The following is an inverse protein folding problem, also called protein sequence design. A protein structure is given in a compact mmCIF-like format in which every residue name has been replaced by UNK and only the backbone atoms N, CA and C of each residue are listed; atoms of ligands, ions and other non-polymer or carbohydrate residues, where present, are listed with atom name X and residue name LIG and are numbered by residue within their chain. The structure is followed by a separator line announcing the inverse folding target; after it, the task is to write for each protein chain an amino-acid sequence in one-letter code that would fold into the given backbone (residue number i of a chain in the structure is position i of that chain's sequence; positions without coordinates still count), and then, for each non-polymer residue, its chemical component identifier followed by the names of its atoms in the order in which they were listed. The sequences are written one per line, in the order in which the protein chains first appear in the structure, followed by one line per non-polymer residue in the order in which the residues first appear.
data_IF_012905428197
#
_entry.id   IF_012905428197
#
_cell.length_a   1.000
_cell.length_b   1.000
_cell.length_c   1.000
_cell.angle_alpha   90.00
_cell.angle_beta   90.00
_cell.angle_gamma   90.00
#
_symmetry.space_group_name_H-M   'P 1'
#
loop_
_entity.id
_entity.type
_entity.pdbx_description
1 polymer ?
#
# COMPACT_ATOMS: atom_id res chain seq x y z
N UNK A 1 -6.37 -44.07 -37.57
CA UNK A 1 -6.07 -43.22 -36.70
C UNK A 1 -6.20 -43.11 -35.67
N UNK A 2 -7.52 -44.07 -34.99
CA UNK A 2 -8.33 -44.38 -33.75
C UNK A 2 -7.12 -44.85 -32.61
N UNK A 3 -5.66 -46.15 -33.16
CA UNK A 3 -5.16 -46.45 -32.89
C UNK A 3 -3.83 -45.09 -31.89
N UNK A 4 -4.02 -44.13 -32.03
CA UNK A 4 -2.59 -43.46 -31.81
C UNK A 4 -2.92 -42.61 -30.85
N UNK A 5 -4.22 -41.68 -30.73
CA UNK A 5 -4.72 -41.33 -29.59
C UNK A 5 -4.95 -42.42 -28.36
N UNK A 6 -5.34 -43.31 -28.65
CA UNK A 6 -5.49 -44.69 -27.34
C UNK A 6 -4.11 -44.93 -26.92
N UNK A 7 -3.24 -45.18 -28.08
CA UNK A 7 -2.03 -44.96 -27.00
C UNK A 7 -1.39 -43.92 -26.44
N UNK A 8 -1.62 -42.78 -27.13
CA UNK A 8 -0.67 -41.54 -26.66
C UNK A 8 -1.94 -41.35 -25.23
N UNK A 9 -3.18 -41.69 -24.80
CA UNK A 9 -3.76 -41.34 -23.71
C UNK A 9 -3.13 -42.69 -22.79
N UNK A 10 -2.87 -44.37 -22.87
CA UNK A 10 -2.70 -44.84 -22.32
C UNK A 10 -1.16 -44.19 -21.72
N UNK A 11 -0.25 -44.08 -22.46
CA UNK A 11 1.25 -43.40 -22.36
C UNK A 11 0.82 -42.19 -21.16
N UNK A 12 -0.03 -41.09 -21.65
CA UNK A 12 0.01 -40.15 -20.11
C UNK A 12 -0.58 -40.93 -18.86
N UNK A 13 -1.86 -41.20 -19.41
CA UNK A 13 -1.94 -42.26 -17.77
C UNK A 13 -1.03 -43.29 -17.44
N UNK A 14 -0.75 -43.73 -18.16
CA UNK A 14 0.78 -44.60 -16.74
C UNK A 14 1.47 -43.60 -16.70
N UNK A 15 2.28 -42.60 -17.20
CA UNK A 15 3.38 -41.55 -17.17
C UNK A 15 2.47 -40.70 -16.06
N UNK A 16 1.30 -40.20 -16.06
CA UNK A 16 0.90 -39.14 -14.99
C UNK A 16 0.67 -39.74 -13.41
N UNK A 17 0.37 -40.99 -13.72
CA UNK A 17 -0.04 -42.14 -12.57
C UNK A 17 1.13 -42.92 -12.21
N UNK A 18 2.07 -42.78 -12.59
CA UNK A 18 2.92 -43.89 -11.95
C UNK A 18 3.69 -42.73 -10.83
N UNK A 19 3.71 -43.64 -9.49
CA UNK A 19 3.77 -43.06 -8.57
C UNK A 19 5.14 -42.25 -8.18
N UNK A 20 5.78 -42.17 -9.03
CA UNK A 20 7.42 -41.71 -9.14
C UNK A 20 6.92 -40.41 -9.47
N UNK A 21 6.59 -40.12 -11.13
CA UNK A 21 6.45 -38.68 -11.57
C UNK A 21 5.16 -37.92 -10.48
N UNK A 22 4.02 -38.77 -10.38
CA UNK A 22 3.13 -37.94 -9.24
C UNK A 22 3.91 -37.25 -7.85
N UNK A 23 4.82 -38.01 -6.92
CA UNK A 23 5.67 -37.42 -6.36
C UNK A 23 6.50 -36.20 -6.39
N UNK A 24 7.05 -36.35 -7.95
CA UNK A 24 7.79 -35.10 -8.07
C UNK A 24 6.87 -33.96 -8.91
N UNK A 25 5.83 -33.83 -9.17
CA UNK A 25 5.03 -33.25 -9.90
C UNK A 25 3.80 -32.60 -8.30
N UNK A 26 3.66 -33.40 -7.34
CA UNK A 26 3.05 -32.73 -6.10
C UNK A 26 3.99 -32.47 -5.12
N UNK A 27 5.48 -32.78 -5.52
CA UNK A 27 6.34 -32.34 -4.20
C UNK A 27 6.92 -30.73 -5.26
N UNK A 28 7.03 -30.82 -6.71
CA UNK A 28 7.58 -29.57 -6.99
C UNK A 28 6.67 -28.83 -6.89
N UNK A 29 5.22 -28.51 -6.86
CA UNK A 29 3.63 -27.90 -6.55
C UNK A 29 4.06 -27.60 -5.20
N UNK A 30 4.20 -27.81 -4.35
CA UNK A 30 3.94 -28.20 -2.88
C UNK A 30 5.37 -26.77 -2.26
N UNK A 31 6.59 -27.28 -2.99
CA UNK A 31 7.59 -26.91 -2.88
C UNK A 31 7.50 -25.16 -3.32
N UNK A 32 6.87 -24.79 -4.84
CA UNK A 32 6.65 -23.65 -5.55
C UNK A 32 5.93 -22.95 -4.87
N UNK A 33 4.43 -23.51 -3.96
CA UNK A 33 3.60 -22.89 -3.44
C UNK A 33 4.44 -22.22 -2.02
N UNK A 34 4.93 -23.65 -1.68
CA UNK A 34 5.83 -22.70 -0.16
C UNK A 34 6.87 -21.67 -0.65
N UNK A 35 7.76 -22.01 -1.15
CA UNK A 35 8.57 -21.33 -1.59
C UNK A 35 8.40 -19.97 -2.36
N UNK A 36 7.48 -19.79 -3.09
CA UNK A 36 7.00 -18.49 -3.40
C UNK A 36 5.80 -17.69 -2.50
N UNK A 37 5.31 -18.66 -1.72
CA UNK A 37 4.03 -17.73 -1.15
C UNK A 37 5.15 -16.88 0.26
N UNK A 38 6.29 -17.74 0.87
CA UNK A 38 6.64 -17.34 1.74
C UNK A 38 6.89 -15.59 1.95
N UNK A 39 7.74 -15.48 1.02
CA UNK A 39 8.39 -14.28 0.63
C UNK A 39 7.16 -13.04 0.33
N UNK A 40 5.97 -13.50 0.02
CA UNK A 40 4.89 -12.92 -0.05
C UNK A 40 3.64 -12.91 0.69
N UNK A 41 3.65 -13.78 1.98
CA UNK A 41 3.38 -13.43 3.89
C UNK A 41 3.58 -12.10 4.29
N UNK A 42 5.33 -11.90 4.49
CA UNK A 42 5.53 -10.72 5.06
C UNK A 42 5.58 -9.64 4.65
N UNK A 43 5.02 -9.09 3.43
CA UNK A 43 4.88 -7.96 3.05
C UNK A 43 3.93 -7.01 3.05
N UNK A 44 4.44 -6.86 4.11
CA UNK A 44 3.18 -5.17 4.99
C UNK A 44 4.23 -4.59 4.49
N UNK A 45 3.71 -3.25 3.51
CA UNK A 45 4.27 -2.62 3.14
C UNK A 45 4.37 -1.50 4.51
N UNK A 46 6.10 -1.43 4.99
CA UNK A 46 6.19 -0.72 6.62
C UNK A 46 7.40 0.31 6.33
N UNK A 47 6.81 1.60 6.93
CA UNK A 47 7.99 2.66 6.87
C UNK A 47 8.20 2.91 5.59
N UNK A 48 7.24 3.77 4.98
CA UNK A 48 6.94 4.47 3.44
C UNK A 48 7.54 5.79 3.91
N UNK A 49 8.72 6.29 3.69
CA UNK A 49 9.47 7.65 3.77
C UNK A 49 8.46 8.59 3.36
N UNK A 50 7.89 9.76 3.82
CA UNK A 50 6.57 10.28 3.57
C UNK A 50 7.46 12.04 4.37
N UNK A 51 7.48 12.70 3.73
CA UNK A 51 7.37 14.40 3.57
C UNK A 51 5.90 14.47 4.02
N UNK A 52 5.61 15.55 4.71
CA UNK A 52 4.56 15.94 5.14
C UNK A 52 4.57 17.87 4.73
N UNK A 53 3.59 18.39 4.33
CA UNK A 53 3.26 19.32 3.83
C UNK A 53 2.18 20.31 4.66
N UNK A 54 2.49 20.70 5.98
CA UNK A 54 0.90 20.96 6.26
C UNK A 54 1.09 22.95 5.97
N UNK A 55 0.29 23.09 5.23
CA UNK A 55 0.32 24.38 5.06
C UNK A 55 -1.47 25.04 5.91
N UNK A 56 -1.85 24.44 6.80
CA UNK A 56 -3.45 24.57 7.35
C UNK A 56 -2.52 25.02 9.04
N UNK A 57 -1.85 24.51 9.47
CA UNK A 57 -1.19 24.64 10.75
C UNK A 57 -2.28 24.78 11.91
N UNK A 58 -3.47 24.35 11.57
CA UNK A 58 -4.57 23.70 12.19
C UNK A 58 -4.57 22.70 13.39
N UNK A 59 -5.67 22.90 14.54
CA UNK A 59 -5.91 21.43 15.37
C UNK A 59 -6.57 20.71 14.58
N UNK A 60 -7.00 20.61 13.23
CA UNK A 60 -7.02 19.36 12.53
C UNK A 60 -5.97 19.30 11.43
N UNK A 61 -5.06 19.76 11.72
CA UNK A 61 -3.75 19.11 10.44
C UNK A 61 -2.97 18.75 11.33
N UNK A 62 -3.11 19.34 12.73
CA UNK A 62 -2.10 18.32 13.67
C UNK A 62 -2.49 16.96 14.15
N UNK A 63 -3.88 16.42 14.09
CA UNK A 63 -4.85 15.53 14.23
C UNK A 63 -4.24 14.70 13.45
N UNK A 64 -4.27 15.04 11.94
CA UNK A 64 -3.97 13.99 10.71
C UNK A 64 -2.66 13.63 11.16
N UNK A 65 -1.48 14.49 11.04
CA UNK A 65 -0.26 14.33 11.07
C UNK A 65 0.19 13.41 12.27
N UNK A 66 -0.48 13.90 13.45
CA UNK A 66 0.01 12.85 14.60
C UNK A 66 -0.31 11.46 14.21
N UNK A 67 -2.20 10.79 13.87
CA UNK A 67 -2.61 9.48 13.12
C UNK A 67 -1.69 9.33 12.17
N UNK A 68 -1.11 9.92 11.25
CA UNK A 68 0.21 9.59 9.98
C UNK A 68 1.45 9.19 11.38
N UNK A 69 1.93 10.02 12.07
CA UNK A 69 2.90 9.57 12.70
C UNK A 69 2.47 8.14 13.31
N UNK A 70 1.64 7.96 14.05
CA UNK A 70 1.26 7.05 14.90
C UNK A 70 0.93 5.22 13.67
N UNK A 71 1.04 5.56 12.66
CA UNK A 71 0.68 4.81 11.87
C UNK A 71 1.90 3.87 11.54
N UNK A 72 2.45 2.23 11.64
CA UNK A 72 3.63 1.95 11.55
C UNK A 72 3.64 1.49 9.66
N UNK A 73 2.60 2.14 8.99
CA UNK A 73 2.92 2.64 7.43
C UNK A 73 3.89 3.36 7.02
N UNK A 74 3.91 5.11 7.83
CA UNK A 74 4.53 5.53 7.66
C UNK A 74 6.06 5.77 8.24
N UNK A 75 7.02 6.66 7.57
CA UNK A 75 8.34 6.74 8.20
C UNK A 75 8.08 8.45 8.08
N UNK A 76 8.17 9.19 8.68
CA UNK A 76 7.90 10.63 8.55
C UNK A 76 9.09 11.13 8.97
N UNK A 77 9.86 11.50 7.74
CA UNK A 77 11.33 11.93 7.52
C UNK A 77 11.32 13.77 7.40
N UNK A 78 10.39 14.27 7.06
CA UNK A 78 10.37 15.67 6.61
C UNK A 78 9.51 16.55 6.91
N UNK A 79 9.20 17.16 7.40
CA UNK A 79 8.11 18.26 8.09
C UNK A 79 8.58 19.86 7.53
N UNK A 80 7.72 20.36 6.94
CA UNK A 80 7.67 21.77 6.16
C UNK A 80 6.60 22.17 6.06
N UNK A 81 6.20 23.43 5.78
CA UNK A 81 4.72 24.10 5.24
C UNK A 81 5.52 24.64 3.82
N UNK A 82 6.85 24.19 2.70
CA UNK A 82 6.90 24.58 1.93
C UNK A 82 7.05 23.43 1.01
N UNK A 83 6.22 23.18 0.33
CA UNK A 83 5.96 22.17 -1.08
C UNK A 83 7.10 22.28 -1.76
N UNK A 84 7.93 23.46 -2.10
CA UNK A 84 9.27 23.02 -3.14
C UNK A 84 10.62 22.63 -2.29
N UNK A 85 10.62 21.94 -0.94
CA UNK A 85 11.18 21.65 -0.07
C UNK A 85 10.89 20.33 -0.22
N UNK A 86 9.87 19.76 -0.09
CA UNK A 86 9.52 18.80 -0.26
C UNK A 86 9.04 17.65 -1.37
N UNK A 87 9.25 18.34 -2.32
CA UNK A 87 9.12 18.15 -4.21
C UNK A 87 11.24 17.73 -4.15
N UNK A 88 11.58 18.65 -3.47
CA UNK A 88 12.96 18.68 -3.57
C UNK A 88 13.63 17.35 -3.03
N UNK A 89 13.19 16.51 -2.07
CA UNK A 89 13.67 15.87 -1.04
C UNK A 89 12.80 14.66 -1.97
N UNK A 90 11.84 14.70 -2.60
CA UNK A 90 10.87 13.72 -3.42
C UNK A 90 12.07 13.22 -4.76
N UNK A 91 12.68 14.11 -5.47
CA UNK A 91 13.62 14.11 -6.19
C UNK A 91 14.79 13.67 -6.19
N UNK A 92 15.20 14.14 -5.00
CA UNK A 92 16.31 13.14 -4.14
C UNK A 92 16.04 12.20 -3.42
N UNK A 93 15.00 11.33 -3.49
CA UNK A 93 14.98 9.92 -3.33
C UNK A 93 14.89 10.11 -1.51
N UNK A 94 14.93 11.08 -0.91
CA UNK A 94 15.39 10.82 0.79
C UNK A 94 13.71 10.68 1.15
N UNK A 95 12.51 10.97 0.54
CA UNK A 95 11.24 10.54 0.61
C UNK A 95 10.43 9.85 -0.63
N UNK A 96 9.69 8.54 -0.74
CA UNK A 96 9.03 8.23 -1.79
C UNK A 96 7.70 8.93 -1.81
N UNK A 97 6.96 9.61 -1.43
CA UNK A 97 5.64 10.18 -0.91
C UNK A 97 5.71 11.49 -0.45
N UNK A 98 5.01 12.58 -0.99
CA UNK A 98 5.03 14.05 -0.45
C UNK A 98 3.42 14.00 0.32
N UNK A 99 3.26 14.22 1.43
CA UNK A 99 1.74 14.53 1.61
C UNK A 99 1.53 15.90 1.67
N UNK A 100 0.08 16.41 1.17
CA UNK A 100 0.34 18.21 1.37
C UNK A 100 -1.40 18.26 1.87
N UNK A 101 -1.39 18.78 3.34
CA UNK A 101 -2.84 19.29 4.17
C UNK A 101 -2.72 20.77 3.42
N UNK A 102 -3.81 20.90 3.16
CA UNK A 102 -4.46 22.17 2.23
C UNK A 102 -5.18 22.96 3.54
N UNK A 103 -4.63 24.51 3.42
CA UNK A 103 -4.87 25.72 3.96
C UNK A 103 -6.15 25.43 4.91
N UNK A 104 -7.15 25.32 4.23
CA UNK A 104 -8.61 25.26 4.58
C UNK A 104 -8.94 23.69 4.61
N UNK A 105 -8.27 22.90 5.40
CA UNK A 105 -8.62 21.76 5.24
C UNK A 105 -9.69 21.99 6.82
N UNK A 106 -9.42 22.59 8.02
CA UNK A 106 -10.49 22.95 9.55
C UNK A 106 -11.57 23.61 8.76
N UNK A 107 -11.26 24.18 8.38
CA UNK A 107 -12.62 25.24 7.51
C UNK A 107 -13.69 24.36 7.29
N UNK A 108 -13.20 23.77 6.00
CA UNK A 108 -14.24 22.90 5.19
C UNK A 108 -14.91 21.50 5.88
N UNK A 109 -13.88 20.96 6.58
CA UNK A 109 -14.33 20.25 8.01
C UNK A 109 -15.76 20.59 8.99
N UNK A 110 -15.10 21.99 9.14
CA UNK A 110 -16.48 23.00 9.59
C UNK A 110 -17.48 22.47 9.36
N UNK A 111 -17.76 22.79 7.83
CA UNK A 111 -18.78 23.09 6.91
C UNK A 111 -19.26 22.20 6.74
N UNK A 112 -18.49 20.25 6.81
CA UNK A 112 -19.23 19.16 6.64
C UNK A 112 -19.05 18.99 5.27
N UNK A 113 -17.77 20.02 4.53
CA UNK A 113 -17.58 19.80 3.19
C UNK A 113 -16.10 18.63 3.41
N UNK A 114 -16.49 17.87 1.65
CA UNK A 114 -14.97 16.98 2.07
C UNK A 114 -13.68 17.67 1.26
N UNK A 115 -12.57 17.40 2.48
CA UNK A 115 -11.55 18.13 2.74
C UNK A 115 -10.79 17.40 1.81
N UNK A 116 -10.03 17.53 0.39
CA UNK A 116 -9.32 16.78 -0.30
C UNK A 116 -7.68 17.51 0.21
N UNK A 117 -7.08 15.76 0.71
CA UNK A 117 -5.51 15.80 0.57
C UNK A 117 -4.83 15.19 -0.33
N UNK A 118 -4.15 15.85 -1.04
CA UNK A 118 -2.99 16.11 -2.25
C UNK A 118 -1.72 14.96 -1.90
N UNK A 119 -1.80 13.76 -2.58
CA UNK A 119 -0.66 12.68 -2.78
C UNK A 119 -0.01 12.66 -3.72
N UNK A 120 0.91 12.88 -3.53
CA UNK A 120 2.16 12.85 -4.31
C UNK A 120 3.06 11.87 -4.34
N UNK A 121 2.81 10.60 -5.35
CA UNK A 121 4.06 9.63 -4.97
C UNK A 121 5.04 9.35 -6.39
N UNK A 122 6.28 8.68 -5.94
CA UNK A 122 7.19 8.77 -6.98
C UNK A 122 6.77 7.84 -7.91
N UNK A 123 6.61 7.95 -8.90
CA UNK A 123 6.11 7.02 -10.17
C UNK A 123 6.59 5.67 -10.61
N UNK A 124 7.97 5.17 -9.70
CA UNK A 124 8.79 4.17 -9.37
C UNK A 124 7.90 3.04 -8.82
N UNK A 125 7.24 3.40 -7.95
CA UNK A 125 6.50 3.08 -6.92
C UNK A 125 4.88 2.68 -7.06
N UNK A 126 4.47 2.69 -7.55
CA UNK A 126 2.91 2.51 -7.67
C UNK A 126 2.05 2.61 -6.99
N UNK A 127 2.37 1.32 -6.14
CA UNK A 127 1.80 0.00 -4.84
C UNK A 127 2.17 0.81 -3.67
N UNK A 128 3.49 1.55 -3.63
CA UNK A 128 3.71 2.74 -2.17
C UNK A 128 2.38 3.36 -2.36
N UNK A 129 1.94 4.27 -3.39
CA UNK A 129 0.68 5.43 -3.53
C UNK A 129 -0.33 4.96 -2.91
N UNK A 130 -0.58 3.90 -3.45
CA UNK A 130 -1.81 3.71 -3.16
C UNK A 130 -2.39 2.95 -2.04
N UNK A 131 -0.84 2.06 -1.22
CA UNK A 131 -1.30 2.02 0.09
C UNK A 131 -1.34 3.34 1.05
N UNK A 132 -0.63 4.41 1.13
CA UNK A 132 -0.89 5.60 1.37
C UNK A 132 -1.98 6.14 1.12
N UNK A 133 -2.49 5.96 0.20
CA UNK A 133 -3.79 6.30 -0.43
C UNK A 133 -5.02 5.91 0.62
N UNK A 134 -4.53 4.54 0.89
CA UNK A 134 -5.55 3.97 1.22
C UNK A 134 -5.88 4.22 2.88
N UNK A 135 -4.25 4.20 3.53
CA UNK A 135 -4.00 4.43 4.87
C UNK A 135 -4.52 5.99 5.14
N UNK A 136 -4.23 6.69 4.29
CA UNK A 136 -5.09 8.26 4.59
C UNK A 136 -6.62 8.30 5.02
N UNK A 137 -6.99 7.78 3.73
CA UNK A 137 -8.91 7.26 3.95
C UNK A 137 -8.98 6.78 5.26
N UNK A 138 -8.78 5.74 5.70
CA UNK A 138 -9.08 5.45 6.86
C UNK A 138 -8.86 6.60 8.46
N UNK A 139 -7.34 6.92 8.20
CA UNK A 139 -6.80 8.18 9.36
C UNK A 139 -7.99 9.25 9.45
N UNK A 140 -8.39 9.85 8.03
CA UNK A 140 -9.26 11.06 7.86
C UNK A 140 -10.80 10.01 8.24
N UNK A 141 -11.13 9.28 7.73
CA UNK A 141 -12.49 8.60 8.21
C UNK A 141 -12.49 8.58 9.94
N UNK A 142 -11.44 8.34 10.85
CA UNK A 142 -11.36 8.07 12.33
C UNK A 142 -11.15 9.85 12.80
N UNK A 143 -10.78 10.50 12.12
CA UNK A 143 -11.52 12.03 12.58
C UNK A 143 -12.62 12.27 12.19
N UNK A 144 -13.63 11.74 11.24
CA UNK A 144 -14.56 12.25 11.30
C UNK A 144 -15.29 11.76 12.24
N UNK A 145 -15.50 10.48 12.38
CA UNK A 145 -15.86 9.52 13.41
C UNK A 145 -15.83 10.15 14.72
N UNK A 146 -14.36 11.17 15.49
CA UNK A 146 -14.40 11.63 16.71
C UNK A 146 -14.94 12.71 16.90
N UNK A 147 -15.35 13.45 15.68
CA UNK A 147 -15.81 14.58 16.05
C UNK A 147 -17.51 13.77 15.68
N UNK A 148 -18.11 13.16 15.17
CA UNK A 148 -19.51 12.57 15.75
C UNK A 148 -19.92 12.76 17.03
N UNK A 149 -18.32 12.05 17.03
CA UNK A 149 -19.48 11.05 18.85
C UNK A 149 -18.81 12.29 20.01
N UNK A 150 -18.84 13.51 19.70
CA UNK A 150 -19.01 14.72 20.06
C UNK A 150 -19.83 15.92 19.92
N UNK A 151 -20.72 15.41 19.36
CA UNK A 151 -21.80 16.44 19.12
C UNK A 151 -22.94 15.89 19.56
#
# INVERSE_FOLDING_TARGET
PKGFLGFASFLVKKTVFARDTFLIFAGATAFYLIFYAWPYMNQQIQFVPVAIVDEDATAASRRLRGAMEASPVFDVRLRTPDAAEAIAALRAQDVDVVVTIPKDLEERLARGENATVHVLANGAFPVKGRAVQAQLSEAALGIICTRIRRA
#
